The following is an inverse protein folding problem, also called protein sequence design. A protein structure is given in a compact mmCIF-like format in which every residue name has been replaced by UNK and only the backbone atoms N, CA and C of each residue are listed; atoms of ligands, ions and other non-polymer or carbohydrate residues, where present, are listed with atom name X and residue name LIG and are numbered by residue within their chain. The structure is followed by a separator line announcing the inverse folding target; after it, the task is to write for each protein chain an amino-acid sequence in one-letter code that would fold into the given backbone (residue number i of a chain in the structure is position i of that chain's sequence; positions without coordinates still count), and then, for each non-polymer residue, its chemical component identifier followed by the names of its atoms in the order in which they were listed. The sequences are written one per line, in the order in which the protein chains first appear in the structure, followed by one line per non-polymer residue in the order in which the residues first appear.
data_IF_961276683838
#
_entry.id   IF_961276683838
#
_cell.length_a   1.000
_cell.length_b   1.000
_cell.length_c   1.000
_cell.angle_alpha   90.00
_cell.angle_beta   90.00
_cell.angle_gamma   90.00
#
_symmetry.space_group_name_H-M   'P 1'
#
loop_
_entity.id
_entity.type
_entity.pdbx_description
1 polymer ?
#
# COMPACT_ATOMS: atom_id res chain seq x y z
N UNK A 1 7.69 13.18 -23.25
CA UNK A 1 6.84 12.08 -22.17
C UNK A 1 5.92 11.16 -22.14
N UNK A 2 6.45 10.21 -21.29
CA UNK A 2 5.91 8.88 -20.97
C UNK A 2 6.76 7.95 -20.17
N UNK A 3 7.17 8.36 -18.75
CA UNK A 3 7.41 6.98 -18.19
C UNK A 3 6.40 6.15 -17.55
N UNK A 4 5.95 5.23 -18.65
CA UNK A 4 5.30 3.78 -17.86
C UNK A 4 6.09 3.50 -17.17
N UNK A 5 5.98 3.95 -15.94
CA UNK A 5 6.69 2.88 -14.72
C UNK A 5 5.71 1.50 -14.40
N UNK A 6 5.70 0.67 -15.01
CA UNK A 6 5.56 -0.37 -14.79
C UNK A 6 5.74 -0.84 -12.96
N UNK A 7 4.74 -0.37 -12.62
CA UNK A 7 4.43 -0.41 -11.13
C UNK A 7 4.29 -2.17 -11.31
N UNK A 8 4.51 -3.14 -10.72
CA UNK A 8 3.68 -4.49 -10.19
C UNK A 8 3.04 -4.16 -9.19
N UNK A 9 2.00 -4.16 -9.98
CA UNK A 9 0.61 -3.76 -9.10
C UNK A 9 0.14 -4.98 -8.42
N UNK A 10 0.72 -5.18 -7.16
CA UNK A 10 0.44 -6.34 -6.38
C UNK A 10 -0.97 -5.90 -6.01
N UNK A 11 -1.85 -6.78 -5.60
CA UNK A 11 -3.06 -6.51 -4.81
C UNK A 11 -3.10 -6.82 -3.45
N UNK A 12 -4.02 -6.24 -2.36
CA UNK A 12 -3.60 -6.51 -0.61
C UNK A 12 -4.86 -7.58 -0.58
N UNK A 13 -3.85 -8.42 0.25
CA UNK A 13 -4.20 -9.48 1.10
C UNK A 13 -5.23 -9.15 1.70
N UNK A 14 -5.21 -8.16 3.04
CA UNK A 14 -6.04 -7.78 3.76
C UNK A 14 -7.45 -7.14 2.86
N UNK A 15 -7.32 -6.94 2.06
CA UNK A 15 -8.32 -6.00 1.18
C UNK A 15 -9.11 -7.59 0.16
N UNK A 16 -8.35 -8.34 0.05
CA UNK A 16 -9.25 -9.19 -0.09
C UNK A 16 -9.43 -10.29 0.49
N UNK A 17 -9.40 -10.19 2.12
CA UNK A 17 -10.06 -10.86 3.06
C UNK A 17 -11.13 -10.03 3.50
N UNK A 18 -11.09 -8.93 2.95
CA UNK A 18 -12.73 -8.53 3.08
C UNK A 18 -13.43 -7.89 2.01
N UNK A 19 -13.04 -9.01 1.13
CA UNK A 19 -13.63 -8.99 -0.42
C UNK A 19 -13.47 -8.42 -1.68
N UNK A 20 -12.46 -7.11 -1.82
CA UNK A 20 -11.73 -6.36 -2.76
C UNK A 20 -10.83 -6.91 -3.42
N UNK A 21 -10.83 -6.71 -4.14
CA UNK A 21 -9.40 -6.91 -5.56
C UNK A 21 -9.42 -5.36 -5.33
N UNK A 22 -8.21 -5.02 -4.73
CA UNK A 22 -7.56 -3.70 -4.78
C UNK A 22 -6.32 -3.67 -5.20
N UNK A 23 -5.61 -2.77 -6.25
CA UNK A 23 -4.30 -2.82 -6.12
C UNK A 23 -3.72 -2.14 -4.18
N UNK A 24 -2.08 -2.66 -4.11
CA UNK A 24 -1.41 -1.79 -3.53
C UNK A 24 -0.66 -0.09 -3.96
N UNK A 25 -1.30 0.81 -2.46
CA UNK A 25 -0.97 2.03 -3.45
C UNK A 25 -0.14 2.85 -1.65
N UNK A 26 0.45 3.74 -2.08
CA UNK A 26 1.14 4.37 -0.77
C UNK A 26 -0.11 5.55 -0.33
N UNK A 27 -0.59 5.70 0.87
CA UNK A 27 -1.38 6.28 1.82
C UNK A 27 -1.09 6.89 2.76
N UNK A 28 -1.69 8.04 3.46
CA UNK A 28 -1.10 8.80 4.62
C UNK A 28 -2.17 8.90 5.40
N UNK A 29 -1.70 8.63 7.00
CA UNK A 29 -2.60 9.05 8.29
C UNK A 29 -1.50 10.06 9.00
N UNK A 30 -2.17 10.50 10.08
CA UNK A 30 -1.60 11.18 11.27
C UNK A 30 -0.28 10.54 11.62
N UNK A 31 -0.09 8.93 11.18
CA UNK A 31 1.11 8.51 12.02
C UNK A 31 2.35 8.29 10.60
N UNK A 32 2.14 8.81 9.70
CA UNK A 32 2.60 8.92 8.11
C UNK A 32 2.12 7.66 7.29
N UNK A 33 3.21 7.51 6.47
CA UNK A 33 2.34 6.60 5.01
C UNK A 33 2.58 5.66 5.31
N UNK A 34 2.00 4.50 4.45
CA UNK A 34 2.10 2.72 4.40
C UNK A 34 1.73 2.94 3.29
N UNK A 35 1.74 1.18 3.32
CA UNK A 35 1.22 0.78 1.79
C UNK A 35 0.26 0.40 2.55
N UNK A 36 -1.22 0.44 1.42
CA UNK A 36 -2.33 -0.04 1.63
C UNK A 36 -3.13 -0.31 0.76
N UNK A 37 -4.22 0.23 0.84
CA UNK A 37 -5.47 -0.20 -0.52
C UNK A 37 -6.69 0.96 -0.33
N UNK A 38 -6.87 1.36 -1.65
CA UNK A 38 -7.95 2.30 -0.86
C UNK A 38 -9.13 2.28 -2.49
N UNK A 39 -10.24 2.42 -1.86
CA UNK A 39 -11.28 2.42 -3.13
C UNK A 39 -11.96 4.12 -3.15
N UNK A 40 -12.89 4.16 -4.36
CA UNK A 40 -13.53 5.36 -4.15
C UNK A 40 -14.20 6.02 -3.26
N UNK A 41 -14.31 5.48 -1.83
CA UNK A 41 -14.86 6.16 -0.85
C UNK A 41 -13.30 5.73 0.32
N UNK A 42 -12.41 5.34 0.06
CA UNK A 42 -11.39 5.95 1.00
C UNK A 42 -10.91 4.74 1.22
N UNK A 43 -9.38 4.84 2.24
CA UNK A 43 -9.05 3.40 2.07
C UNK A 43 -9.68 2.51 2.41
N UNK A 44 -9.39 1.24 2.20
CA UNK A 44 -10.11 0.08 2.84
C UNK A 44 -8.98 -0.50 3.81
N UNK A 45 -7.53 -0.85 3.18
CA UNK A 45 -6.68 -1.65 4.32
C UNK A 45 -5.35 -0.81 4.78
N UNK A 46 -4.51 -1.11 5.43
CA UNK A 46 -3.13 -1.09 5.66
C UNK A 46 -2.42 -2.33 5.65
N UNK A 47 -1.82 -2.27 4.55
CA UNK A 47 -1.21 -4.08 4.37
C UNK A 47 0.08 -3.68 5.02
N UNK A 48 0.86 -3.10 5.09
CA UNK A 48 2.22 -2.67 5.74
C UNK A 48 1.82 -3.14 7.20
N UNK A 49 3.02 -3.14 7.96
CA UNK A 49 2.99 -3.35 9.89
C UNK A 49 3.67 -1.82 9.87
N UNK A 50 4.16 -1.57 8.65
CA UNK A 50 4.96 0.13 8.72
C UNK A 50 4.29 1.37 8.69
N UNK A 51 4.87 2.05 9.59
CA UNK A 51 4.65 3.80 8.84
C UNK A 51 5.55 4.38 8.74
N UNK A 52 5.89 4.67 7.50
CA UNK A 52 6.96 5.09 6.73
C UNK A 52 6.77 7.16 7.06
N UNK A 53 7.96 7.51 7.36
CA UNK A 53 8.43 9.30 7.93
C UNK A 53 7.66 9.60 6.30
N UNK A 54 8.53 8.85 5.64
CA UNK A 54 8.00 9.97 4.20
C UNK A 54 7.63 9.13 2.75
N UNK A 55 6.71 9.75 1.97
CA UNK A 55 6.16 9.46 0.81
C UNK A 55 7.28 8.42 0.12
N UNK A 56 7.95 9.07 0.09
CA UNK A 56 9.46 8.01 -1.09
C UNK A 56 9.72 7.25 -0.25
N UNK A 57 10.20 6.90 1.27
CA UNK A 57 10.78 5.55 1.76
C UNK A 57 9.23 4.55 1.54
N UNK A 58 8.19 4.83 1.77
CA UNK A 58 7.09 4.25 1.53
C UNK A 58 7.15 3.13 -0.03
N UNK A 59 7.28 4.36 -0.96
CA UNK A 59 7.27 3.69 -2.35
C UNK A 59 8.49 2.96 -2.65
N UNK A 60 9.65 3.04 -2.42
CA UNK A 60 11.17 2.29 -2.48
C UNK A 60 10.58 1.01 -1.28
N UNK A 61 10.38 1.32 -0.10
CA UNK A 61 9.46 -0.24 0.24
C UNK A 61 8.85 -0.93 -0.77
N UNK A 62 7.55 -0.78 -1.18
CA UNK A 62 6.66 -1.34 -1.64
C UNK A 62 7.64 -1.63 -2.91
N UNK A 63 8.37 -0.64 -3.69
CA UNK A 63 8.98 -1.17 -4.91
C UNK A 63 10.28 -2.06 -4.60
N UNK A 64 10.64 -2.49 -3.50
CA UNK A 64 12.23 -3.08 -3.24
C UNK A 64 11.71 -4.41 -2.46
N UNK A 65 10.35 -4.40 -2.27
CA UNK A 65 9.74 -5.59 -1.40
C UNK A 65 10.28 -6.04 -0.06
N UNK A 66 10.80 -4.39 0.53
CA UNK A 66 11.66 -4.66 1.95
C UNK A 66 10.31 -3.80 3.13
N UNK A 67 9.18 -3.93 2.96
CA UNK A 67 8.29 -3.48 4.01
C UNK A 67 7.49 -5.04 4.28
N UNK A 68 7.10 -4.94 5.32
CA UNK A 68 6.10 -6.40 6.21
C UNK A 68 4.85 -6.12 5.93
N UNK A 69 4.27 -7.56 5.20
CA UNK A 69 2.77 -7.70 5.31
C UNK A 69 2.35 -7.91 6.73
N UNK A 70 1.17 -6.84 6.89
CA UNK A 70 0.23 -6.82 8.38
C UNK A 70 -0.55 -7.94 8.31
N UNK A 71 -0.08 -9.48 9.46
CA UNK A 71 -1.08 -9.98 9.65
C UNK A 71 -2.30 -10.20 10.93
N UNK A 72 -3.48 -9.65 9.99
CA UNK A 72 -4.60 -9.44 11.08
C UNK A 72 -5.12 -8.14 11.01
N UNK A 73 -6.31 -7.62 11.72
CA UNK A 73 -6.82 -6.59 12.02
C UNK A 73 -6.22 -5.88 13.43
#
# INVERSE_FOLDING_TARGET
MNRQKHMNRQNGILAAAAGYTLPLEILKSTRGYYIGTQCSVGPVSRESEEYFKKHDQAEQALKNGTWRQRCGW
#
